data_IF_373230758236
#
_entry.id   IF_373230758236
#
_cell.length_a   1.000
_cell.length_b   1.000
_cell.length_c   1.000
_cell.angle_alpha   90.00
_cell.angle_beta   90.00
_cell.angle_gamma   90.00
#
_symmetry.space_group_name_H-M   'P 1'
#
loop_
_entity.id
_entity.type
_entity.pdbx_description
1 polymer ?
#
# COMPACT_ATOMS: atom_id res chain seq x y z
N UNK A 1 27.95 -25.89 25.72
CA UNK A 1 28.51 -24.86 26.84
C UNK A 1 28.12 -24.15 26.97
N UNK A 2 28.61 -23.04 25.63
CA UNK A 2 27.99 -21.33 25.29
C UNK A 2 26.47 -21.16 25.46
N UNK A 3 25.55 -21.92 25.49
CA UNK A 3 23.92 -21.30 25.33
C UNK A 3 23.76 -21.06 26.90
N UNK A 4 23.89 -22.05 27.79
CA UNK A 4 23.76 -22.17 28.89
C UNK A 4 24.31 -21.05 29.71
N UNK A 5 25.61 -20.79 29.38
CA UNK A 5 26.50 -19.04 29.76
C UNK A 5 25.27 -17.88 29.55
N UNK A 6 25.10 -18.00 27.97
CA UNK A 6 24.19 -16.78 27.68
C UNK A 6 22.72 -16.71 28.77
N UNK A 7 22.42 -18.02 28.56
CA UNK A 7 20.89 -17.83 29.35
C UNK A 7 21.16 -16.79 30.87
N UNK A 8 21.90 -17.87 31.74
CA UNK A 8 22.19 -17.48 32.73
C UNK A 8 23.06 -16.04 32.79
N UNK A 9 23.89 -15.49 32.11
CA UNK A 9 24.30 -13.71 31.87
C UNK A 9 23.03 -13.18 31.56
N UNK A 10 21.87 -13.40 30.72
CA UNK A 10 20.81 -12.70 30.18
C UNK A 10 19.74 -12.60 31.36
N UNK A 11 19.87 -13.14 32.76
CA UNK A 11 18.80 -12.96 33.46
C UNK A 11 19.35 -11.53 34.09
N UNK A 12 20.12 -11.59 34.87
CA UNK A 12 20.98 -10.38 35.56
C UNK A 12 20.73 -8.92 34.84
N UNK A 13 20.97 -8.98 33.70
CA UNK A 13 20.69 -7.73 32.26
C UNK A 13 19.11 -7.71 32.44
N UNK A 14 18.12 -8.72 32.00
CA UNK A 14 16.39 -8.64 32.50
C UNK A 14 16.18 -8.02 33.31
N UNK A 15 16.76 -8.41 34.76
CA UNK A 15 16.33 -7.90 36.18
C UNK A 15 16.79 -6.23 36.18
N UNK A 16 18.30 -6.19 35.68
CA UNK A 16 18.76 -4.73 35.58
C UNK A 16 17.90 -3.99 34.86
N UNK A 17 17.73 -4.23 33.63
CA UNK A 17 16.81 -3.55 32.84
C UNK A 17 15.09 -2.98 33.25
N UNK A 18 14.49 -4.42 33.91
CA UNK A 18 13.52 -4.28 34.99
C UNK A 18 12.93 -3.21 35.70
N UNK A 19 14.28 -3.41 36.20
CA UNK A 19 14.50 -2.22 37.78
C UNK A 19 14.62 -0.99 37.06
N UNK A 20 15.74 -0.47 35.95
CA UNK A 20 15.95 1.24 35.29
C UNK A 20 14.54 1.17 35.30
N UNK A 21 13.92 0.18 34.55
CA UNK A 21 12.83 1.06 33.84
C UNK A 21 11.54 1.02 34.66
N UNK A 22 11.40 0.86 36.26
CA UNK A 22 10.68 0.57 37.28
C UNK A 22 10.70 2.03 38.00
N UNK A 23 11.79 2.36 37.71
CA UNK A 23 12.26 3.71 38.20
C UNK A 23 12.02 4.94 37.24
N UNK A 24 11.65 4.66 36.04
CA UNK A 24 11.69 5.61 34.96
C UNK A 24 10.09 5.47 34.77
N UNK A 25 9.10 4.82 35.72
CA UNK A 25 7.42 5.01 35.07
C UNK A 25 7.15 4.55 34.24
N UNK A 26 7.99 4.03 33.41
CA UNK A 26 7.39 3.75 31.87
C UNK A 26 6.08 2.34 32.46
N UNK A 27 5.06 2.98 31.93
CA UNK A 27 3.95 1.89 32.36
C UNK A 27 3.21 1.42 31.48
N UNK A 28 3.44 1.12 30.48
CA UNK A 28 2.50 -0.04 29.70
C UNK A 28 3.15 -1.67 29.65
N UNK A 29 2.26 -2.48 30.11
CA UNK A 29 2.23 -3.56 30.13
C UNK A 29 2.59 -4.33 29.14
N UNK A 30 2.81 -3.88 27.63
CA UNK A 30 3.16 -4.18 27.06
C UNK A 30 4.78 -4.24 26.49
N UNK A 31 5.26 -3.09 27.35
CA UNK A 31 6.54 -2.77 27.16
C UNK A 31 7.43 -4.28 28.11
N UNK A 32 6.59 -4.38 29.68
CA UNK A 32 7.03 -5.23 30.12
C UNK A 32 6.94 -6.92 29.93
N UNK A 33 6.15 -6.64 28.88
CA UNK A 33 5.74 -8.13 28.14
C UNK A 33 7.22 -8.59 26.94
N UNK A 34 7.23 -7.60 26.30
CA UNK A 34 8.56 -7.64 25.82
C UNK A 34 9.88 -7.53 26.33
N UNK A 35 9.91 -6.79 27.08
CA UNK A 35 10.90 -7.39 27.94
C UNK A 35 11.25 -8.97 28.15
N UNK A 36 10.24 -9.41 29.03
CA UNK A 36 10.26 -10.74 30.01
C UNK A 36 10.25 -11.71 28.57
N UNK A 37 9.91 -11.74 27.63
CA UNK A 37 10.52 -12.26 26.37
C UNK A 37 11.29 -12.07 25.89
N UNK A 38 12.31 -11.19 26.05
CA UNK A 38 13.53 -10.73 25.44
C UNK A 38 14.60 -11.54 25.87
N UNK A 39 15.32 -12.48 26.68
CA UNK A 39 15.76 -13.32 27.26
C UNK A 39 15.70 -14.52 26.62
N UNK A 40 14.17 -15.02 26.62
CA UNK A 40 14.02 -16.47 26.16
C UNK A 40 14.09 -16.39 24.21
N UNK A 41 13.95 -14.86 23.97
CA UNK A 41 13.86 -14.82 22.08
C UNK A 41 15.89 -14.93 22.49
N UNK A 42 16.87 -14.29 23.23
CA UNK A 42 17.72 -14.33 22.84
C UNK A 42 18.30 -15.64 23.16
N UNK A 43 17.72 -16.35 24.37
CA UNK A 43 17.90 -18.07 24.59
C UNK A 43 17.99 -18.41 23.35
N UNK A 44 16.82 -18.46 22.92
CA UNK A 44 15.99 -19.40 21.61
C UNK A 44 16.86 -19.27 20.49
N UNK A 45 17.61 -18.21 19.78
CA UNK A 45 18.25 -17.75 18.78
C UNK A 45 19.83 -18.58 19.11
N UNK A 46 20.03 -18.48 20.27
CA UNK A 46 21.46 -18.47 21.12
C UNK A 46 21.71 -20.31 20.85
N UNK A 47 20.83 -21.32 21.44
CA UNK A 47 20.36 -22.45 21.62
C UNK A 47 20.39 -23.32 20.50
N UNK A 48 20.45 -22.32 19.16
CA UNK A 48 20.25 -22.85 17.77
C UNK A 48 18.61 -23.35 17.33
N UNK A 49 17.68 -23.10 18.84
CA UNK A 49 16.51 -23.80 18.96
C UNK A 49 15.54 -23.09 17.78
N UNK A 50 15.79 -21.76 17.86
CA UNK A 50 15.33 -20.72 17.19
C UNK A 50 16.26 -20.41 15.64
N UNK A 51 16.85 -21.27 15.10
CA UNK A 51 18.14 -21.53 13.90
C UNK A 51 17.00 -20.76 12.46
N UNK A 52 15.43 -20.92 13.03
CA UNK A 52 14.55 -20.24 11.80
C UNK A 52 13.21 -20.36 12.49
N UNK A 53 12.32 -19.39 11.66
CA UNK A 53 10.80 -19.12 13.02
C UNK A 53 10.40 -20.55 11.72
N UNK A 54 11.04 -21.84 11.92
CA UNK A 54 10.26 -22.80 11.32
C UNK A 54 10.00 -23.82 12.29
N UNK A 55 9.47 -23.42 13.46
CA UNK A 55 8.57 -24.17 14.60
C UNK A 55 7.10 -24.31 13.92
N UNK A 56 6.60 -25.88 13.88
CA UNK A 56 5.40 -26.24 14.14
C UNK A 56 4.47 -25.74 12.34
N UNK A 57 5.34 -26.03 11.28
CA UNK A 57 4.64 -25.78 9.85
C UNK A 57 4.27 -24.18 9.60
N UNK A 58 4.78 -23.00 10.48
CA UNK A 58 4.69 -21.76 10.43
C UNK A 58 5.58 -21.18 9.07
N UNK A 59 6.60 -21.65 8.97
CA UNK A 59 7.72 -21.40 7.50
C UNK A 59 7.14 -21.79 6.27
N UNK A 60 6.70 -23.12 6.56
CA UNK A 60 5.49 -23.51 5.21
C UNK A 60 5.06 -22.78 4.76
N UNK A 61 3.61 -22.27 5.77
CA UNK A 61 2.74 -21.71 5.56
C UNK A 61 3.07 -20.35 5.19
N UNK A 62 4.20 -19.63 5.37
CA UNK A 62 4.53 -18.52 5.13
C UNK A 62 5.24 -18.61 3.72
N UNK A 63 6.47 -19.31 3.34
CA UNK A 63 6.79 -19.79 2.25
C UNK A 63 5.72 -19.90 0.73
N UNK A 64 4.40 -20.31 1.39
CA UNK A 64 3.41 -20.61 0.53
C UNK A 64 2.77 -19.83 0.36
N UNK A 65 1.98 -18.59 1.24
CA UNK A 65 1.45 -17.82 1.18
C UNK A 65 1.88 -16.23 -0.02
N UNK A 66 3.46 -16.29 0.35
CA UNK A 66 4.35 -15.42 -0.04
C UNK A 66 4.84 -15.95 -1.46
N UNK A 67 4.44 -17.17 -1.85
CA UNK A 67 4.62 -17.40 -3.01
C UNK A 67 3.53 -18.13 -4.34
N UNK A 68 1.97 -17.59 -3.20
CA UNK A 68 0.67 -17.41 -3.62
C UNK A 68 -0.01 -15.89 -4.92
N UNK A 69 -0.34 -16.25 -5.33
CA UNK A 69 -0.89 -14.95 -6.16
C UNK A 69 -1.04 -14.06 -5.58
N UNK A 70 -0.28 -12.73 -6.21
CA UNK A 70 -0.60 -11.18 -5.35
C UNK A 70 -2.07 -11.16 -4.93
N UNK A 71 -1.96 -10.25 -3.43
CA UNK A 71 -3.69 -10.24 -2.92
C UNK A 71 -3.73 -8.30 -3.83
N UNK A 72 -4.35 -9.12 -4.43
CA UNK A 72 -5.45 -8.17 -5.39
C UNK A 72 -6.07 -7.90 -4.53
N UNK A 73 -6.61 -6.16 -4.52
CA UNK A 73 -7.64 -5.76 -4.21
C UNK A 73 -8.41 -5.24 -4.88
N UNK A 74 -9.98 -5.90 -5.24
CA UNK A 74 -10.98 -5.36 -6.66
C UNK A 74 -10.57 -4.04 -6.35
N UNK A 75 -10.68 -3.14 -7.67
CA UNK A 75 -10.79 -1.46 -7.42
C UNK A 75 -12.31 -1.41 -7.59
N UNK A 76 -12.46 -0.53 -6.62
CA UNK A 76 -13.46 0.18 -6.70
C UNK A 76 -13.57 1.19 -7.61
N UNK A 77 -13.63 1.28 -8.99
CA UNK A 77 -12.98 2.29 -9.63
C UNK A 77 -14.23 3.16 -10.20
N UNK A 78 -13.42 4.52 -9.78
CA UNK A 78 -14.34 5.55 -10.14
C UNK A 78 -14.24 6.31 -11.39
N UNK A 79 -14.93 5.78 -12.26
CA UNK A 79 -14.46 6.33 -13.62
C UNK A 79 -15.42 7.52 -14.16
N UNK A 80 -14.75 8.30 -14.36
CA UNK A 80 -15.72 9.91 -13.95
C UNK A 80 -16.05 10.40 -15.20
N UNK A 81 -16.65 11.63 -14.52
CA UNK A 81 -17.32 12.66 -16.00
C UNK A 81 -17.09 14.18 -15.69
N UNK A 82 -15.94 14.26 -15.18
CA UNK A 82 -15.50 15.60 -14.73
C UNK A 82 -16.15 16.97 -15.20
N UNK A 83 -16.40 16.73 -16.36
CA UNK A 83 -17.46 18.04 -17.25
C UNK A 83 -18.65 18.30 -16.74
N UNK A 84 -19.50 16.41 -15.73
CA UNK A 84 -20.90 17.11 -14.80
C UNK A 84 -20.75 17.94 -13.95
N UNK A 85 -19.03 17.77 -13.42
CA UNK A 85 -19.29 18.64 -11.86
C UNK A 85 -18.33 19.97 -12.16
N UNK A 86 -18.48 20.20 -12.68
CA UNK A 86 -17.94 22.01 -13.64
C UNK A 86 -19.15 22.61 -13.94
N UNK A 87 -20.60 21.88 -13.75
CA UNK A 87 -22.34 21.68 -14.50
C UNK A 87 -22.44 21.65 -13.06
N UNK A 88 -22.81 20.46 -12.34
CA UNK A 88 -23.49 20.33 -11.56
C UNK A 88 -22.92 20.68 -9.90
N UNK A 89 -21.23 20.64 -10.10
CA UNK A 89 -21.01 21.29 -8.76
C UNK A 89 -20.70 19.78 -7.46
N UNK A 90 -20.74 20.59 -6.58
CA UNK A 90 -20.41 19.28 -5.23
C UNK A 90 -21.82 18.49 -5.12
N UNK A 91 -23.09 18.36 -5.76
CA UNK A 91 -23.85 17.56 -5.62
C UNK A 91 -23.35 15.90 -6.16
N UNK A 92 -22.93 16.26 -7.76
CA UNK A 92 -22.04 14.85 -8.02
C UNK A 92 -20.75 14.17 -6.90
N UNK A 93 -20.42 15.07 -6.61
CA UNK A 93 -19.30 14.28 -5.83
C UNK A 93 -19.98 13.43 -4.29
N UNK A 94 -21.26 14.52 -3.63
CA UNK A 94 -22.31 13.84 -2.62
C UNK A 94 -22.73 12.10 -2.87
N UNK A 95 -23.12 12.37 -4.34
CA UNK A 95 -24.15 10.88 -5.12
C UNK A 95 -22.87 9.96 -5.07
N UNK A 96 -21.52 10.40 -6.16
CA UNK A 96 -20.08 9.46 -5.66
C UNK A 96 -20.25 8.70 -4.40
N UNK A 97 -19.51 9.80 -3.08
CA UNK A 97 -19.41 9.22 -2.27
C UNK A 97 -20.78 8.70 -1.25
N UNK A 98 -21.78 8.27 -1.54
CA UNK A 98 -22.86 7.56 -1.15
C UNK A 98 -22.67 6.46 -1.25
N UNK A 99 -22.19 6.15 -2.31
CA UNK A 99 -21.95 4.66 -3.03
C UNK A 99 -20.63 3.90 -2.73
N UNK A 100 -19.40 4.95 -1.80
CA UNK A 100 -18.26 4.14 -1.67
C UNK A 100 -18.57 3.51 -0.45
N UNK A 101 -17.81 2.42 -0.12
CA UNK A 101 -17.48 1.59 1.03
C UNK A 101 -16.50 1.97 1.92
N UNK A 102 -16.86 2.69 3.03
CA UNK A 102 -15.30 2.44 3.99
C UNK A 102 -14.27 1.73 3.50
N UNK A 103 -13.02 1.64 3.60
CA UNK A 103 -11.87 0.74 4.06
C UNK A 103 -11.51 -0.38 2.62
N UNK A 104 -12.36 -0.07 1.45
CA UNK A 104 -12.16 -0.81 0.08
C UNK A 104 -11.28 0.35 -0.51
N UNK A 105 -10.13 -0.11 -1.36
CA UNK A 105 -9.40 0.68 -1.62
C UNK A 105 -10.33 1.22 -3.03
N UNK A 106 -9.86 2.69 -3.39
CA UNK A 106 -10.63 3.25 -4.32
C UNK A 106 -9.94 3.87 -5.24
N UNK A 107 -9.86 3.70 -6.85
CA UNK A 107 -8.94 4.05 -7.75
C UNK A 107 -9.63 5.48 -8.41
N UNK A 108 -8.90 6.50 -8.71
CA UNK A 108 -9.70 7.45 -9.67
C UNK A 108 -9.08 6.82 -10.79
N UNK A 109 -9.91 6.77 -12.20
CA UNK A 109 -9.29 6.35 -13.41
C UNK A 109 -9.62 7.07 -14.41
N UNK A 110 -8.30 8.21 -15.03
CA UNK A 110 -8.63 9.09 -16.13
C UNK A 110 -8.27 7.78 -17.40
N UNK A 111 -8.62 8.28 -18.78
CA UNK A 111 -8.78 8.28 -20.15
C UNK A 111 -7.67 9.35 -20.86
N UNK A 112 -6.17 9.16 -21.16
CA UNK A 112 -5.65 9.26 -22.33
C UNK A 112 -6.43 10.13 -23.72
N UNK A 113 -6.05 11.06 -24.07
CA UNK A 113 -6.50 11.11 -25.93
C UNK A 113 -8.20 11.75 -25.42
N UNK A 114 -8.45 12.40 -24.47
CA UNK A 114 -9.55 13.38 -24.60
C UNK A 114 -9.57 14.70 -24.13
N UNK A 115 -9.13 15.40 -25.36
CA UNK A 115 -8.84 16.85 -25.27
C UNK A 115 -9.72 17.76 -24.53
N UNK A 116 -9.59 18.64 -23.52
CA UNK A 116 -10.55 19.72 -22.50
C UNK A 116 -11.42 18.78 -21.93
N UNK A 117 -11.65 17.66 -21.79
CA UNK A 117 -12.66 16.53 -21.04
C UNK A 117 -12.27 17.02 -19.35
N UNK A 118 -10.77 17.05 -18.79
CA UNK A 118 -10.70 16.45 -17.57
C UNK A 118 -10.22 18.11 -17.24
N UNK A 119 -11.19 18.88 -16.54
CA UNK A 119 -10.38 19.74 -15.92
C UNK A 119 -9.74 19.56 -14.56
N UNK A 120 -8.27 20.33 -14.64
CA UNK A 120 -7.24 19.88 -13.46
C UNK A 120 -7.26 20.78 -11.80
N UNK A 121 -8.52 21.61 -11.68
CA UNK A 121 -9.50 21.64 -10.62
C UNK A 121 -10.37 20.17 -9.95
N UNK A 122 -10.94 20.12 -11.35
CA UNK A 122 -12.11 18.99 -10.82
C UNK A 122 -11.55 17.60 -10.35
N UNK A 123 -10.17 17.29 -10.93
CA UNK A 123 -9.29 16.56 -10.86
C UNK A 123 -9.21 16.46 -9.37
N UNK A 124 -8.80 17.39 -9.04
CA UNK A 124 -8.08 17.76 -7.47
C UNK A 124 -8.75 17.46 -6.31
N UNK A 125 -10.74 18.02 -6.87
CA UNK A 125 -11.50 17.88 -5.66
C UNK A 125 -12.18 16.72 -5.59
N UNK A 126 -12.12 15.59 -6.81
CA UNK A 126 -12.60 14.42 -6.86
C UNK A 126 -11.68 13.64 -5.85
N UNK A 127 -10.18 13.46 -6.09
CA UNK A 127 -8.95 13.31 -5.07
C UNK A 127 -9.29 13.39 -3.82
N UNK A 128 -9.53 14.44 -3.66
CA UNK A 128 -9.76 15.63 -2.38
C UNK A 128 -11.09 14.86 -1.64
N UNK A 129 -11.68 14.20 -2.33
CA UNK A 129 -13.09 13.73 -1.57
C UNK A 129 -12.89 12.30 -1.38
N UNK A 130 -12.27 11.53 -2.46
CA UNK A 130 -11.97 10.17 -2.66
C UNK A 130 -10.58 10.29 -1.06
N UNK A 131 -10.09 10.72 -1.37
CA UNK A 131 -8.49 10.58 0.01
C UNK A 131 -8.87 10.65 1.40
N UNK A 132 -10.51 11.09 1.88
CA UNK A 132 -11.11 11.06 2.90
C UNK A 132 -11.67 9.44 3.33
N UNK A 133 -11.85 9.11 2.39
CA UNK A 133 -12.10 7.49 2.15
C UNK A 133 -11.08 6.40 1.76
N UNK A 134 -10.17 6.67 1.01
CA UNK A 134 -8.70 5.91 1.17
C UNK A 134 -7.57 6.87 0.93
N UNK A 135 -6.93 6.93 2.14
CA UNK A 135 -5.47 7.69 2.25
C UNK A 135 -4.52 7.27 1.13
N UNK A 136 -4.88 6.36 1.02
CA UNK A 136 -3.43 5.75 -0.33
C UNK A 136 -4.37 5.82 -1.74
N UNK A 137 -5.72 6.26 -1.69
CA UNK A 137 -5.86 6.43 -3.35
C UNK A 137 -5.08 6.27 -4.52
N UNK A 138 -5.04 5.55 -5.09
CA UNK A 138 -4.36 5.76 -6.33
C UNK A 138 -5.24 6.49 -7.63
N UNK A 139 -4.72 7.34 -8.37
CA UNK A 139 -4.76 7.78 -9.74
C UNK A 139 -4.53 6.74 -10.73
N UNK A 140 -4.97 6.21 -10.97
CA UNK A 140 -5.14 5.06 -12.27
C UNK A 140 -5.08 5.81 -13.69
N UNK A 141 -4.21 6.30 -14.54
CA UNK A 141 -4.52 6.45 -16.03
C UNK A 141 -4.25 5.41 -17.22
N UNK A 142 -5.03 5.78 -17.86
CA UNK A 142 -5.48 4.23 -19.27
C UNK A 142 -5.45 5.18 -20.50
N UNK A 143 -4.88 4.74 -21.20
CA UNK A 143 -4.81 4.59 -22.80
C UNK A 143 -6.12 4.92 -23.40
N UNK A 144 -6.34 5.23 -24.48
CA UNK A 144 -8.05 4.96 -25.14
C UNK A 144 -8.11 4.02 -25.48
N UNK A 145 -6.93 2.57 -25.44
CA UNK A 145 -7.78 1.18 -25.66
C UNK A 145 -8.05 0.94 -24.09
N UNK A 146 -7.95 1.44 -22.84
CA UNK A 146 -8.08 0.66 -21.55
C UNK A 146 -7.22 0.27 -21.28
N UNK A 147 -5.63 0.23 -22.09
CA UNK A 147 -4.45 -0.29 -21.30
C UNK A 147 -4.12 0.71 -20.36
N UNK A 148 -3.56 0.39 -19.15
CA UNK A 148 -2.75 0.95 -18.13
C UNK A 148 -1.97 2.15 -18.60
N UNK A 149 -1.58 3.08 -18.68
CA UNK A 149 -0.75 3.77 -19.55
C UNK A 149 0.42 4.75 -18.05
N UNK A 150 -0.53 5.02 -17.02
CA UNK A 150 0.35 5.60 -15.72
C UNK A 150 -0.31 5.24 -14.34
N UNK A 151 0.00 5.44 -13.53
CA UNK A 151 -0.16 5.59 -12.26
C UNK A 151 0.26 6.63 -11.17
N UNK A 152 0.03 7.73 -9.92
CA UNK A 152 0.17 8.40 -9.29
C UNK A 152 -0.74 8.34 -7.71
N UNK A 153 0.03 8.37 -6.86
CA UNK A 153 -0.23 8.55 -5.61
C UNK A 153 -1.78 10.13 -5.21
N UNK A 154 -2.50 9.73 -5.22
CA UNK A 154 -3.73 10.91 -5.35
C UNK A 154 -3.42 12.17 -4.13
N UNK A 155 -2.32 12.09 -3.19
CA UNK A 155 -1.68 13.27 -2.55
C UNK A 155 -0.91 13.43 -3.83
N UNK A 156 0.06 13.33 -3.88
CA UNK A 156 0.86 13.48 -4.72
C UNK A 156 0.53 14.07 -6.08
N UNK A 157 -0.43 14.42 -6.84
CA UNK A 157 -1.19 14.65 -7.76
C UNK A 157 -1.61 16.37 -7.05
N UNK A 158 -2.70 15.65 -5.87
CA UNK A 158 -3.06 17.26 -5.21
C UNK A 158 -2.24 17.93 -5.16
N UNK A 159 -0.68 17.77 -4.79
CA UNK A 159 -0.26 19.06 -4.13
C UNK A 159 0.81 19.01 -5.26
N UNK A 160 0.87 18.70 -6.52
CA UNK A 160 1.59 19.07 -7.65
C UNK A 160 0.89 20.07 -8.34
N UNK A 161 -0.94 19.81 -8.58
CA UNK A 161 -2.09 20.80 -9.23
C UNK A 161 -2.47 22.04 -7.87
N UNK A 162 -2.01 21.88 -6.52
CA UNK A 162 -2.34 22.75 -5.70
C UNK A 162 -1.32 23.82 -5.54
N UNK A 163 0.09 23.56 -5.97
CA UNK A 163 0.96 24.46 -5.40
C UNK A 163 1.13 25.68 -6.13
N UNK A 164 2.55 26.31 -5.46
CA UNK A 164 2.15 27.71 -5.38
C UNK A 164 2.36 28.20 -7.14
N UNK A 165 3.02 27.45 -8.35
CA UNK A 165 2.63 27.69 -10.06
C UNK A 165 1.54 27.00 -10.45
N UNK A 166 0.49 26.78 -9.52
CA UNK A 166 -0.79 25.99 -9.97
C UNK A 166 -0.88 26.38 -11.23
N UNK A 167 -1.29 27.60 -11.88
CA UNK A 167 -1.41 27.61 -13.49
C UNK A 167 -1.12 26.85 -14.39
N UNK A 168 0.54 27.35 -14.34
CA UNK A 168 0.98 26.26 -15.30
C UNK A 168 1.14 24.83 -14.92
N UNK A 169 1.06 24.79 -13.37
CA UNK A 169 1.12 22.31 -13.18
C UNK A 169 -0.02 22.39 -14.30
N UNK A 170 -1.12 23.30 -13.89
CA UNK A 170 -2.78 22.64 -13.97
C UNK A 170 -2.56 22.62 -15.53
N UNK A 171 -1.68 23.62 -16.48
CA UNK A 171 -1.83 23.64 -17.67
C UNK A 171 -0.88 22.51 -18.66
N UNK A 172 0.31 22.23 -17.81
CA UNK A 172 0.86 21.08 -18.24
C UNK A 172 0.33 19.82 -18.01
N UNK A 173 -0.53 19.71 -17.06
CA UNK A 173 -1.37 18.61 -16.71
C UNK A 173 -2.26 18.40 -17.52
N UNK A 174 -3.48 19.31 -17.77
CA UNK A 174 -3.91 19.13 -19.24
C UNK A 174 -3.11 18.70 -20.28
N UNK A 175 -2.54 19.25 -20.81
CA UNK A 175 -2.09 18.82 -22.43
C UNK A 175 -1.17 16.89 -22.17
N UNK A 176 -0.95 16.89 -21.05
CA UNK A 176 -0.31 15.75 -20.82
C UNK A 176 -1.39 14.33 -20.89
N UNK A 177 -3.25 15.04 -20.61
CA UNK A 177 -4.07 14.09 -20.51
C UNK A 177 -4.88 14.01 -21.43
N UNK A 178 -4.33 15.53 -22.89
CA UNK A 178 -5.10 15.77 -24.17
C UNK A 178 -4.30 15.04 -24.66
N UNK A 179 -3.02 14.55 -24.47
CA UNK A 179 -2.28 13.70 -25.55
C UNK A 179 -2.67 12.14 -25.22
N UNK A 180 -2.94 11.16 -26.62
CA UNK A 180 -3.23 10.35 -26.96
C UNK A 180 -2.35 9.02 -25.97
N UNK A 181 -0.90 9.72 -25.56
CA UNK A 181 -0.03 8.68 -25.26
C UNK A 181 0.58 9.50 -23.62
N UNK A 182 1.19 8.74 -23.03
CA UNK A 182 1.41 8.92 -21.67
C UNK A 182 2.92 9.33 -21.54
N UNK A 183 3.60 9.76 -22.57
CA UNK A 183 5.09 10.41 -22.60
C UNK A 183 5.01 11.71 -21.65
N UNK A 184 4.35 12.64 -21.97
CA UNK A 184 4.62 14.06 -21.04
C UNK A 184 3.53 13.56 -19.96
N UNK A 185 2.92 12.73 -19.60
CA UNK A 185 2.65 12.71 -18.31
C UNK A 185 3.31 11.88 -17.42
N UNK A 186 4.07 11.12 -18.16
CA UNK A 186 5.12 10.13 -17.40
C UNK A 186 6.31 11.25 -16.85
N UNK A 187 6.53 12.78 -17.40
CA UNK A 187 7.60 13.66 -16.91
C UNK A 187 7.04 14.52 -15.64
N UNK A 188 5.62 14.33 -15.19
CA UNK A 188 5.48 15.10 -14.41
C UNK A 188 5.34 14.18 -12.90
N UNK A 189 6.02 14.75 -11.92
CA UNK A 189 6.21 14.37 -10.44
C UNK A 189 5.28 13.57 -10.36
N UNK A 190 5.35 12.44 -9.78
CA UNK A 190 4.80 10.95 -9.04
C UNK A 190 4.22 9.83 -9.84
N UNK A 191 3.65 10.52 -10.96
CA UNK A 191 3.74 9.78 -12.14
C UNK A 191 4.05 8.48 -12.43
N UNK A 192 4.20 7.60 -12.81
CA UNK A 192 5.09 5.97 -13.14
C UNK A 192 4.03 4.77 -14.03
N UNK A 193 5.14 4.42 -14.84
CA UNK A 193 4.44 3.31 -15.92
C UNK A 193 4.73 2.09 -14.93
N UNK A 194 4.89 2.04 -14.18
CA UNK A 194 5.50 0.75 -13.03
C UNK A 194 4.47 0.62 -12.90
N UNK A 195 4.39 -1.79 -13.07
CA UNK A 195 2.97 -1.74 -12.46
C UNK A 195 3.54 -3.51 -12.42
N UNK A 196 2.54 -4.13 -11.99
CA UNK A 196 2.47 -6.11 -11.77
C UNK A 196 1.55 -6.37 -12.33
N UNK A 197 1.68 -7.92 -12.78
CA UNK A 197 1.26 -8.88 -13.62
C UNK A 197 0.07 -8.88 -12.19
N UNK A 198 -0.67 -9.21 -13.07
CA UNK A 198 -1.93 -9.89 -11.97
C UNK A 198 -1.79 -11.72 -11.32
N UNK A 199 -0.69 -12.66 -12.28
CA UNK A 199 -0.36 -13.62 -11.44
C UNK A 199 0.81 -13.45 -10.85
N UNK A 200 1.86 -12.51 -10.66
CA UNK A 200 2.46 -11.98 -10.12
C UNK A 200 2.68 -12.32 -8.43
N UNK A 201 3.19 -13.19 -7.69
CA UNK A 201 3.29 -13.51 -6.66
C UNK A 201 3.30 -11.81 -5.44
N UNK A 202 2.99 -12.39 -4.03
CA UNK A 202 2.54 -11.79 -3.25
C UNK A 202 4.65 -11.12 -2.83
N UNK A 203 5.52 -12.09 -2.84
CA UNK A 203 6.57 -11.56 -2.57
C UNK A 203 7.59 -11.18 -3.89
N UNK A 204 7.42 -11.35 -4.97
CA UNK A 204 7.15 -10.09 -5.97
C UNK A 204 7.08 -8.99 -6.04
N UNK A 205 5.56 -8.82 -5.68
CA UNK A 205 4.99 -7.98 -5.22
C UNK A 205 5.62 -6.84 -4.21
N UNK A 206 5.71 -6.96 -3.25
CA UNK A 206 6.62 -6.49 -1.90
C UNK A 206 7.74 -6.33 -2.58
N UNK A 207 8.97 -7.26 -3.13
CA UNK A 207 10.03 -7.12 -3.49
C UNK A 207 9.90 -5.33 -4.47
N UNK A 208 9.27 -5.41 -5.40
CA UNK A 208 8.91 -4.57 -6.53
C UNK A 208 7.86 -3.38 -5.87
N UNK A 209 7.47 -3.04 -4.98
CA UNK A 209 7.27 -2.47 -3.93
C UNK A 209 8.55 -2.07 -3.05
N UNK A 210 9.15 -2.19 -2.74
CA UNK A 210 10.45 -1.47 -2.35
C UNK A 210 11.22 -1.35 -2.82
N UNK A 211 11.50 -1.91 -4.02
CA UNK A 211 12.53 -1.56 -4.90
C UNK A 211 12.41 -0.28 -5.65
N UNK A 212 10.88 0.30 -5.79
CA UNK A 212 10.44 1.73 -6.30
C UNK A 212 9.89 2.45 -5.19
N UNK A 213 9.91 1.90 -4.16
CA UNK A 213 10.23 2.87 -3.00
C UNK A 213 8.32 3.55 -2.58
N UNK A 214 7.27 2.53 -3.21
CA UNK A 214 6.52 2.64 -2.97
C UNK A 214 5.24 1.61 -2.47
N UNK A 215 4.08 1.99 -1.89
CA UNK A 215 3.19 1.05 -1.49
C UNK A 215 1.83 0.29 -2.39
N UNK A 216 1.32 0.86 -3.25
CA UNK A 216 0.26 0.59 -4.36
C UNK A 216 1.12 0.21 -5.44
N UNK A 217 0.83 -1.09 -6.41
CA UNK A 217 1.01 -0.94 -7.42
C UNK A 217 -0.42 -1.10 -8.12
N UNK A 218 -0.54 -1.03 -9.10
CA UNK A 218 -1.24 -1.41 -10.77
C UNK A 218 -1.15 -2.61 -11.03
N UNK A 219 -2.33 -3.74 -10.67
CA UNK A 219 -2.03 -5.13 -11.05
C UNK A 219 -2.67 -5.01 -12.57
N UNK A 220 -2.11 -5.62 -13.51
CA UNK A 220 -2.26 -5.92 -14.67
C UNK A 220 -2.86 -7.09 -15.09
N UNK A 221 -3.90 -7.33 -15.98
CA UNK A 221 -4.33 -8.28 -16.81
C UNK A 221 -3.38 -8.81 -18.45
N UNK A 222 -3.56 -10.11 -18.45
CA UNK A 222 -2.65 -10.31 -19.67
C UNK A 222 -2.82 -9.58 -20.86
N UNK A 223 -3.89 -8.92 -20.88
CA UNK A 223 -4.03 -7.53 -21.96
C UNK A 223 -3.76 -6.34 -21.77
N UNK A 224 -3.06 -6.09 -20.55
CA UNK A 224 -2.25 -4.88 -20.05
C UNK A 224 -3.60 -3.90 -19.49
N UNK A 225 -4.42 -4.59 -18.93
CA UNK A 225 -5.28 -3.43 -18.60
C UNK A 225 -5.53 -3.59 -17.29
N UNK A 226 -5.85 -2.44 -16.34
CA UNK A 226 -5.86 -2.42 -14.97
C UNK A 226 -7.16 -3.42 -13.99
N UNK A 227 -6.72 -4.66 -13.60
CA UNK A 227 -7.19 -5.34 -13.02
C UNK A 227 -7.56 -5.66 -11.39
N UNK A 228 -6.39 -4.75 -10.77
CA UNK A 228 -6.72 -4.67 -9.30
C UNK A 228 -5.73 -3.30 -9.22
N UNK A 229 -5.58 -3.19 -7.63
CA UNK A 229 -4.63 -2.50 -6.86
C UNK A 229 -3.87 -3.61 -6.16
N UNK A 230 -2.11 -3.58 -5.88
CA UNK A 230 -1.66 -4.36 -4.89
C UNK A 230 -1.16 -3.49 -3.97
N UNK A 231 -1.64 -3.24 -2.90
CA UNK A 231 -1.30 -3.01 -1.90
C UNK A 231 -0.05 -3.55 -0.83
N UNK A 232 0.56 -2.85 -0.07
CA UNK A 232 1.70 -3.18 0.70
C UNK A 232 0.84 -3.84 2.45
N UNK A 233 0.22 -3.13 2.85
CA UNK A 233 -0.47 -3.42 4.23
C UNK A 233 -1.24 -4.43 3.75
N UNK A 234 -2.15 -4.54 2.53
CA UNK A 234 -2.91 -5.65 2.38
C UNK A 234 -2.63 -6.76 2.15
N UNK A 235 -1.49 -6.80 1.44
CA UNK A 235 -0.24 -8.03 1.54
C UNK A 235 0.29 -8.61 2.20
N UNK A 236 0.98 -7.43 3.59
CA UNK A 236 1.27 -7.97 4.41
C UNK A 236 0.27 -8.49 5.64
N UNK A 237 -0.88 -7.66 5.59
CA UNK A 237 -1.98 -8.94 6.55
C UNK A 237 -2.04 -9.30 5.97
N UNK A 238 -2.13 -9.99 4.95
CA UNK A 238 -3.05 -11.33 4.39
C UNK A 238 -1.92 -12.60 4.59
N UNK A 239 -0.76 -12.04 4.49
CA UNK A 239 0.43 -12.91 5.02
C UNK A 239 0.51 -13.12 6.59
N UNK A 240 0.54 -11.96 7.32
CA UNK A 240 0.16 -12.61 9.19
C UNK A 240 -0.96 -13.23 9.13
N UNK A 241 -1.89 -13.26 8.44
CA UNK A 241 -3.61 -13.95 8.95
C UNK A 241 -2.79 -15.55 8.23
N UNK A 242 -2.33 -15.78 7.21
CA UNK A 242 -1.85 -16.68 7.39
C UNK A 242 -1.26 -17.26 7.69
N UNK A 243 -0.64 -16.95 8.91
CA UNK A 243 0.62 -17.26 9.92
C UNK A 243 -0.47 -17.35 11.64
N UNK A 244 -1.27 -16.67 11.76
CA UNK A 244 -2.66 -17.02 12.56
C UNK A 244 -3.44 -18.61 12.79
N UNK A 245 -3.83 -18.37 11.22
CA UNK A 245 -4.95 -19.45 10.55
C UNK A 245 -4.52 -20.99 10.98
N UNK A 246 -3.15 -21.19 10.72
CA UNK A 246 -2.77 -22.33 10.76
C UNK A 246 -2.26 -22.97 12.17
N UNK A 247 -1.72 -22.06 12.86
CA UNK A 247 -1.86 -22.32 14.33
C UNK A 247 -3.20 -22.59 15.59
N UNK A 248 -4.32 -22.41 14.78
CA UNK A 248 -5.21 -23.44 15.29
C UNK A 248 -5.83 -24.04 14.63
N UNK A 249 -5.33 -25.08 13.80
CA UNK A 249 -5.41 -26.26 13.35
C UNK A 249 -4.58 -27.56 13.78
N UNK A 250 -4.15 -27.13 15.11
CA UNK A 250 -3.18 -28.45 15.62
C UNK A 250 -4.29 -29.44 16.81
N UNK A 251 -5.05 -30.31 16.86
CA UNK A 251 -5.12 -30.97 17.76
C UNK A 251 -4.47 -31.34 19.25
#
# INVERSE_FOLDING_TARGET
MSAIVYAIASIPLAVLLALILKHLKIGESTTFIALLLLPLGVWGIASGTISELSAGGVALTFREAAKSEVKLLPLTDVVENFQSIEKEGVAAIEGLTRTLTPGRPIALVLHLGRPGYYAPSAVVLYLQALSSFDPELTLVVTDPDGKFAAAADGRAVISYLSGQNGSETQARFREALDAPDAGKLLELPGFTKEAITADATNAEALTKMDQLARKTLVALDPEGRPKGLAKRDAIVTYLLVQLTTDTAKTP
#
